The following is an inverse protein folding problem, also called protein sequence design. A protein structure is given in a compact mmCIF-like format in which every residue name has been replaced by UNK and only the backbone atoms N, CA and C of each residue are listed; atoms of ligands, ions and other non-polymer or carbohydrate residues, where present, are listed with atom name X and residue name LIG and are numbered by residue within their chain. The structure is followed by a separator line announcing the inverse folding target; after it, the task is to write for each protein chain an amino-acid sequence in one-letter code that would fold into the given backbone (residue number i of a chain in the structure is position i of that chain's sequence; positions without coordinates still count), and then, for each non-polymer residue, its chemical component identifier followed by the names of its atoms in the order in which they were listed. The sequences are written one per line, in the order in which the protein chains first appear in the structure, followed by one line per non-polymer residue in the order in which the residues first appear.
data_IF_404199261702
#
_entry.id   IF_404199261702
#
_cell.length_a   1.000
_cell.length_b   1.000
_cell.length_c   1.000
_cell.angle_alpha   90.00
_cell.angle_beta   90.00
_cell.angle_gamma   90.00
#
_symmetry.space_group_name_H-M   'P 1'
#
loop_
_entity.id
_entity.type
_entity.pdbx_description
1 polymer ?
#
# COMPACT_ATOMS: atom_id res chain seq x y z
N UNK A 1 -18.39 33.73 -1.62
CA UNK A 1 -17.76 33.00 -0.98
C UNK A 1 -17.89 31.35 -1.53
N UNK A 2 -18.54 30.93 -2.61
CA UNK A 2 -19.25 29.92 -3.56
C UNK A 2 -18.08 29.31 -4.40
N UNK A 3 -17.16 30.31 -4.68
CA UNK A 3 -16.64 30.19 -6.28
C UNK A 3 -15.41 29.44 -6.45
N UNK A 4 -15.00 28.46 -5.17
CA UNK A 4 -13.73 27.65 -5.11
C UNK A 4 -13.45 26.60 -4.73
N UNK A 5 -14.85 26.05 -5.15
CA UNK A 5 -14.94 24.53 -5.48
C UNK A 5 -15.60 23.86 -6.58
N UNK A 6 -15.30 24.40 -7.70
CA UNK A 6 -15.67 23.64 -8.95
C UNK A 6 -14.13 23.55 -9.52
N UNK A 7 -13.88 21.57 -9.40
CA UNK A 7 -13.28 21.11 -9.62
C UNK A 7 -12.80 19.61 -8.63
N UNK A 8 -13.50 19.49 -7.95
CA UNK A 8 -13.68 18.03 -7.46
C UNK A 8 -14.15 17.38 -7.89
N UNK A 9 -15.42 17.57 -8.87
CA UNK A 9 -15.96 16.60 -9.83
C UNK A 9 -15.67 16.14 -11.25
N UNK A 10 -13.96 16.67 -11.29
CA UNK A 10 -14.00 16.12 -12.66
C UNK A 10 -13.09 15.07 -12.99
N UNK A 11 -13.52 14.38 -13.87
CA UNK A 11 -12.53 12.85 -14.32
C UNK A 11 -10.95 12.73 -13.48
N UNK A 12 -10.51 11.83 -12.96
CA UNK A 12 -9.16 12.05 -11.97
C UNK A 12 -8.05 12.00 -13.19
N UNK A 13 -7.23 12.60 -13.20
CA UNK A 13 -5.91 12.65 -14.00
C UNK A 13 -5.24 11.39 -14.15
N UNK A 14 -4.90 11.04 -15.21
CA UNK A 14 -3.69 9.55 -14.86
C UNK A 14 -3.09 9.22 -13.47
N UNK A 15 -2.86 10.57 -13.23
CA UNK A 15 -1.60 10.78 -11.96
C UNK A 15 -2.54 10.34 -10.99
N UNK A 16 -3.46 10.89 -10.80
CA UNK A 16 -4.30 10.73 -9.52
C UNK A 16 -4.59 9.49 -9.55
N UNK A 17 -5.63 8.38 -10.91
CA UNK A 17 -5.65 7.36 -11.05
C UNK A 17 -4.58 6.34 -10.33
N UNK A 18 -3.41 6.21 -10.97
CA UNK A 18 -2.45 5.67 -10.69
C UNK A 18 -2.07 6.44 -9.13
N UNK A 19 -2.02 7.10 -8.61
CA UNK A 19 -2.11 7.24 -7.43
C UNK A 19 -3.27 6.06 -6.29
N UNK A 20 -4.39 6.53 -6.46
CA UNK A 20 -5.00 5.53 -6.24
C UNK A 20 -5.52 4.41 -5.86
N UNK A 21 -4.37 3.50 -7.10
CA UNK A 21 -4.73 1.86 -7.82
C UNK A 21 -2.92 1.65 -6.27
N UNK A 22 -2.16 2.34 -6.41
CA UNK A 22 -1.33 2.36 -5.35
C UNK A 22 -1.69 2.31 -3.56
N UNK A 23 -2.50 3.03 -3.28
CA UNK A 23 -3.06 3.57 -2.04
C UNK A 23 -4.32 1.98 -1.76
N UNK A 24 -5.14 1.41 -3.13
CA UNK A 24 -5.42 0.74 -2.91
C UNK A 24 -5.52 -1.10 -2.47
N UNK A 25 -4.14 -1.08 -3.89
CA UNK A 25 -2.89 -2.26 -3.43
C UNK A 25 -2.51 -1.87 -2.38
N UNK A 26 -1.98 -0.96 -1.27
CA UNK A 26 -1.67 -1.17 -0.12
C UNK A 26 -2.78 -1.37 0.99
N UNK A 27 -3.33 -0.99 0.61
CA UNK A 27 -4.88 -1.04 1.57
C UNK A 27 -5.03 -2.78 1.63
N UNK A 28 -5.00 -3.06 0.47
CA UNK A 28 -5.60 -4.82 0.10
C UNK A 28 -4.10 -5.86 1.07
N UNK A 29 -3.12 -5.09 0.94
CA UNK A 29 -2.08 -5.74 1.28
C UNK A 29 -1.89 -5.86 2.81
N UNK A 30 -2.47 -4.39 3.44
CA UNK A 30 -2.40 -4.03 4.98
C UNK A 30 -3.76 -5.00 5.60
N UNK A 31 -4.52 -5.38 4.74
CA UNK A 31 -5.74 -6.12 5.13
C UNK A 31 -4.92 -7.66 5.41
N UNK A 32 -4.81 -8.19 4.27
CA UNK A 32 -4.19 -9.60 3.86
C UNK A 32 -3.11 -9.86 5.21
N UNK A 33 -2.11 -8.72 5.18
CA UNK A 33 -1.44 -9.10 6.64
C UNK A 33 -1.95 -9.24 8.25
N UNK A 34 -3.01 -8.49 7.92
CA UNK A 34 -4.04 -8.73 9.11
C UNK A 34 -4.63 -10.15 9.61
N UNK A 35 -5.02 -10.22 8.60
CA UNK A 35 -5.50 -11.45 8.72
C UNK A 35 -4.58 -13.05 8.60
N UNK A 36 -3.10 -12.78 7.72
CA UNK A 36 -2.27 -14.11 7.96
C UNK A 36 -1.86 -13.93 9.36
N UNK A 37 -1.84 -12.37 10.14
CA UNK A 37 -1.45 -12.83 11.55
C UNK A 37 -2.19 -13.29 12.54
N UNK A 38 -3.71 -12.99 12.35
CA UNK A 38 -4.83 -13.65 12.89
C UNK A 38 -4.52 -15.53 12.46
N UNK A 39 -4.54 -15.63 12.11
CA UNK A 39 -4.72 -17.18 11.20
C UNK A 39 -3.26 -17.61 12.23
N UNK A 40 -2.19 -17.03 11.74
CA UNK A 40 -0.82 -17.35 12.83
C UNK A 40 -0.86 -17.68 14.24
N UNK A 41 -1.92 -16.38 14.82
CA UNK A 41 -2.27 -16.56 16.19
C UNK A 41 -3.38 -17.82 16.65
N UNK A 42 -4.17 -18.13 16.19
CA UNK A 42 -5.03 -19.25 15.96
C UNK A 42 -4.53 -20.27 15.42
N UNK A 43 -3.45 -20.67 14.67
CA UNK A 43 -2.93 -22.01 13.90
C UNK A 43 -2.38 -22.86 15.14
N UNK A 44 -2.76 -24.27 14.55
CA UNK A 44 -2.21 -25.22 15.14
C UNK A 44 -1.31 -25.92 15.59
N UNK A 45 -0.19 -25.64 14.45
CA UNK A 45 1.20 -26.00 13.79
C UNK A 45 1.99 -25.17 14.43
N UNK A 46 2.79 -24.97 15.43
CA UNK A 46 4.09 -23.84 15.11
C UNK A 46 4.54 -23.60 13.72
N UNK A 47 5.07 -24.47 12.91
CA UNK A 47 5.54 -24.52 11.66
C UNK A 47 4.45 -23.51 10.48
N UNK A 48 3.43 -23.76 10.71
CA UNK A 48 2.47 -22.79 9.92
C UNK A 48 2.43 -21.86 10.32
N UNK A 49 2.35 -21.02 11.79
CA UNK A 49 2.54 -19.77 12.06
C UNK A 49 4.04 -19.66 11.97
N UNK A 50 4.84 -19.55 11.73
CA UNK A 50 6.14 -18.97 11.41
C UNK A 50 6.32 -18.93 10.07
N UNK A 51 5.72 -19.81 9.04
CA UNK A 51 5.43 -19.47 7.31
C UNK A 51 4.54 -18.66 7.49
N UNK A 52 3.47 -18.08 7.60
CA UNK A 52 2.43 -17.50 7.92
C UNK A 52 3.23 -15.79 8.32
N UNK A 53 3.92 -15.72 9.31
CA UNK A 53 4.39 -14.75 9.73
C UNK A 53 5.72 -14.24 8.87
N UNK A 54 6.38 -15.37 8.13
CA UNK A 54 7.38 -14.66 7.28
C UNK A 54 6.55 -14.37 6.15
N UNK A 55 5.86 -14.47 5.53
CA UNK A 55 5.06 -13.93 4.39
C UNK A 55 4.21 -12.64 4.92
N UNK A 56 3.71 -12.84 5.92
CA UNK A 56 3.31 -11.48 6.37
C UNK A 56 4.29 -10.72 6.39
N UNK A 57 5.73 -10.45 6.70
CA UNK A 57 7.32 -9.94 6.81
C UNK A 57 6.92 -9.26 5.76
N UNK A 58 7.36 -10.16 4.61
CA UNK A 58 7.69 -10.45 2.92
C UNK A 58 6.54 -9.03 2.33
N UNK A 59 5.50 -9.40 2.76
CA UNK A 59 3.82 -8.55 1.87
C UNK A 59 3.96 -6.72 2.42
N UNK A 60 4.52 -6.64 4.12
CA UNK A 60 4.59 -5.43 4.55
C UNK A 60 5.98 -5.16 3.57
N UNK A 61 6.96 -5.68 4.09
CA UNK A 61 8.06 -5.18 3.03
C UNK A 61 7.34 -4.30 1.09
N UNK A 62 7.00 -5.06 0.54
CA UNK A 62 5.84 -4.70 -0.63
C UNK A 62 5.46 -3.63 -0.22
N UNK A 63 4.41 -3.80 0.56
CA UNK A 63 3.75 -2.63 1.25
C UNK A 63 4.21 -1.22 1.24
N UNK A 64 5.24 -1.19 1.87
CA UNK A 64 6.13 0.14 2.25
C UNK A 64 6.56 0.23 1.00
N UNK A 65 7.54 -0.41 -0.02
CA UNK A 65 7.78 -0.26 -1.65
C UNK A 65 6.86 0.42 -2.45
N UNK A 66 5.72 -0.08 -2.46
CA UNK A 66 4.16 0.66 -2.93
C UNK A 66 3.88 1.71 -2.80
N UNK A 67 3.72 2.55 -1.54
CA UNK A 67 3.33 3.23 -0.54
C UNK A 67 4.57 4.02 -0.94
N UNK A 68 5.80 3.95 -0.85
CA UNK A 68 6.66 5.06 -1.66
C UNK A 68 6.55 5.53 -2.53
N UNK A 69 6.33 4.58 -3.72
CA UNK A 69 5.63 4.82 -5.12
C UNK A 69 4.56 5.45 -5.31
N UNK A 70 3.43 5.55 -4.28
CA UNK A 70 2.49 6.33 -4.37
C UNK A 70 2.89 8.01 -3.88
N UNK A 71 3.85 8.20 -3.05
CA UNK A 71 4.19 9.20 -2.67
C UNK A 71 5.55 10.28 -3.51
N UNK A 72 6.01 8.89 -4.82
CA UNK A 72 6.33 9.72 -5.87
C UNK A 72 5.58 10.50 -6.78
N UNK A 73 4.56 9.26 -7.19
CA UNK A 73 2.82 10.17 -7.97
C UNK A 73 2.79 11.21 -7.37
N UNK A 74 2.48 11.04 -5.88
CA UNK A 74 1.95 12.37 -5.46
C UNK A 74 3.14 13.37 -5.81
N UNK A 75 3.89 13.21 -5.20
CA UNK A 75 4.89 14.47 -5.62
C UNK A 75 5.47 14.41 -6.90
N UNK A 76 5.00 13.60 -8.03
CA UNK A 76 5.19 14.23 -9.34
C UNK A 76 6.34 13.90 -9.93
N UNK A 77 7.65 13.17 -8.86
CA UNK A 77 8.79 12.92 -9.64
C UNK A 77 9.61 11.94 -8.80
N UNK A 78 10.33 11.36 -9.10
CA UNK A 78 11.43 9.95 -8.68
C UNK A 78 12.10 10.54 -7.63
N UNK A 79 12.19 9.63 -5.90
CA UNK A 79 12.50 10.86 -5.10
C UNK A 79 13.18 8.98 -4.83
N UNK A 80 14.03 8.53 -5.55
CA UNK A 80 15.18 7.28 -4.74
C UNK A 80 16.38 7.56 -4.82
N UNK A 81 16.98 7.56 -3.60
CA UNK A 81 17.72 7.76 -2.67
C UNK A 81 19.24 7.40 -3.83
N UNK A 82 20.08 7.33 -4.37
CA UNK A 82 21.14 7.05 -5.47
C UNK A 82 21.53 5.72 -4.63
N UNK A 83 21.63 4.76 -5.25
CA UNK A 83 21.88 3.68 -4.94
C UNK A 83 23.62 3.92 -5.26
N UNK A 84 24.57 3.82 -3.98
CA UNK A 84 25.93 3.65 -3.73
C UNK A 84 26.49 2.74 -3.89
#
# INVERSE_FOLDING_TARGET
MADIIHGLDGPRTAQQELFYDLEDATAVIGWSVAELNSMAASGKSPDEAIALMKISALLKAQQEKIRSHADEVKAGRIVRDKAE
#
